data_IF_903649239254
#
_entry.id   IF_903649239254
#
_cell.length_a   1.000
_cell.length_b   1.000
_cell.length_c   1.000
_cell.angle_alpha   90.00
_cell.angle_beta   90.00
_cell.angle_gamma   90.00
#
_symmetry.space_group_name_H-M   'P 1'
#
loop_
_entity.id
_entity.type
_entity.pdbx_description
1 polymer ?
#
# COMPACT_ATOMS: atom_id res chain seq x y z
N UNK A 1 -23.61 -16.79 -41.30
CA UNK A 1 -22.88 -15.70 -40.16
C UNK A 1 -21.97 -16.10 -39.02
N UNK A 2 -21.02 -15.68 -39.15
CA UNK A 2 -19.51 -16.25 -38.05
C UNK A 2 -20.23 -15.39 -36.94
N UNK A 3 -20.48 -16.50 -36.10
CA UNK A 3 -20.25 -16.16 -34.41
C UNK A 3 -19.52 -15.75 -33.89
N UNK A 4 -18.94 -14.30 -33.61
CA UNK A 4 -18.07 -13.80 -32.75
C UNK A 4 -18.53 -14.33 -30.70
N UNK A 5 -17.81 -14.85 -30.11
CA UNK A 5 -18.06 -14.68 -28.65
C UNK A 5 -17.17 -13.66 -27.74
N UNK A 6 -17.73 -13.22 -27.13
CA UNK A 6 -17.23 -11.99 -26.08
C UNK A 6 -16.81 -12.70 -24.82
N UNK A 7 -15.75 -13.12 -24.61
CA UNK A 7 -15.85 -13.84 -23.32
C UNK A 7 -15.48 -12.58 -22.22
N UNK A 8 -16.19 -12.85 -20.91
CA UNK A 8 -16.76 -11.71 -20.12
C UNK A 8 -15.39 -11.68 -19.44
N UNK A 9 -14.31 -10.74 -18.97
CA UNK A 9 -14.06 -10.67 -18.11
C UNK A 9 -13.72 -10.18 -17.16
N UNK A 10 -13.79 -11.48 -16.61
CA UNK A 10 -13.75 -11.35 -15.04
C UNK A 10 -12.67 -10.97 -14.22
N UNK A 11 -12.73 -9.40 -13.81
CA UNK A 11 -11.73 -8.97 -12.83
C UNK A 11 -12.00 -8.10 -11.86
N UNK A 12 -10.97 -8.35 -10.32
CA UNK A 12 -11.05 -8.24 -9.15
C UNK A 12 -10.11 -7.11 -9.03
N UNK A 13 -10.48 -5.80 -8.68
CA UNK A 13 -9.50 -4.40 -8.70
C UNK A 13 -9.12 -4.95 -7.59
N UNK A 14 -7.98 -4.92 -6.10
CA UNK A 14 -7.58 -5.21 -4.98
C UNK A 14 -6.51 -3.97 -4.99
N UNK A 15 -7.17 -3.24 -4.07
CA UNK A 15 -5.96 -2.13 -3.71
C UNK A 15 -5.87 -1.96 -2.35
N UNK A 16 -4.57 -2.30 -1.53
CA UNK A 16 -4.05 -1.97 -0.11
C UNK A 16 -3.34 -0.17 0.06
N UNK A 17 -3.59 0.15 0.58
CA UNK A 17 -3.06 2.22 0.82
C UNK A 17 -2.87 1.77 2.23
N UNK A 18 -1.74 1.51 3.20
CA UNK A 18 -1.52 2.11 4.47
C UNK A 18 -0.51 2.81 4.60
N UNK A 19 -0.76 3.59 5.65
CA UNK A 19 0.37 5.25 6.04
C UNK A 19 0.19 4.88 8.11
N UNK A 20 1.54 4.79 7.93
CA UNK A 20 2.24 4.46 9.60
C UNK A 20 2.98 5.69 9.48
N UNK A 21 2.68 6.97 10.54
CA UNK A 21 3.43 8.20 11.07
C UNK A 21 3.68 7.71 12.68
N UNK A 22 5.26 7.90 12.69
CA UNK A 22 5.88 7.69 14.28
C UNK A 22 6.61 9.19 14.33
N UNK A 23 6.17 9.55 15.65
CA UNK A 23 6.93 10.47 16.61
C UNK A 23 7.13 10.18 17.65
N UNK A 24 8.69 10.46 17.51
CA UNK A 24 9.56 10.58 18.87
C UNK A 24 9.69 11.86 19.30
N UNK A 25 10.19 12.48 20.80
CA UNK A 25 11.00 13.10 20.88
C UNK A 25 12.22 12.82 21.61
N UNK A 26 13.07 13.47 20.78
CA UNK A 26 14.84 12.61 21.22
C UNK A 26 15.59 13.75 22.47
N UNK A 27 14.84 14.72 22.94
CA UNK A 27 14.86 15.68 23.86
C UNK A 27 13.64 16.19 23.77
N UNK A 28 13.76 17.29 25.24
CA UNK A 28 12.91 18.31 25.50
C UNK A 28 12.86 19.82 24.09
N UNK A 29 11.66 20.29 23.38
CA UNK A 29 11.89 20.47 22.63
C UNK A 29 12.65 20.05 21.02
N UNK A 30 13.07 19.00 21.11
CA UNK A 30 13.23 18.29 19.48
C UNK A 30 12.29 16.96 19.29
N UNK A 31 12.20 16.71 18.17
CA UNK A 31 11.15 16.13 17.45
C UNK A 31 11.47 15.49 16.12
N UNK A 32 11.68 14.57 15.92
CA UNK A 32 11.32 13.29 14.69
C UNK A 32 10.35 12.69 14.41
N UNK A 33 9.80 13.37 13.25
CA UNK A 33 8.46 12.45 12.31
C UNK A 33 9.03 11.72 10.97
N UNK A 34 8.86 10.11 11.52
CA UNK A 34 9.02 9.70 10.41
C UNK A 34 7.57 9.28 9.81
N UNK A 35 7.08 8.90 8.52
CA UNK A 35 6.14 9.11 7.51
C UNK A 35 6.38 8.12 7.09
N UNK A 36 5.45 6.99 7.08
CA UNK A 36 5.74 5.77 5.81
C UNK A 36 4.59 5.49 5.26
N UNK A 37 4.66 5.78 4.08
CA UNK A 37 3.37 5.19 3.09
C UNK A 37 3.79 3.82 1.96
N UNK A 38 2.95 2.81 2.19
CA UNK A 38 2.82 2.15 1.40
C UNK A 38 1.39 2.01 0.60
N UNK A 39 1.34 1.86 -1.44
CA UNK A 39 0.28 1.75 -1.78
C UNK A 39 0.98 0.45 -2.57
N UNK A 40 -0.19 -0.70 -2.65
CA UNK A 40 -0.04 -1.82 -3.27
C UNK A 40 -1.14 -1.82 -4.30
N UNK A 41 -1.16 -2.24 -5.25
CA UNK A 41 -2.57 -2.77 -6.04
C UNK A 41 -1.99 -3.90 -7.17
N UNK A 42 -3.65 -4.71 -6.91
CA UNK A 42 -3.47 -6.39 -7.93
C UNK A 42 -3.93 -6.32 -8.67
N UNK A 43 -4.69 -7.35 -9.68
CA UNK A 43 -5.64 -7.71 -9.98
C UNK A 43 -5.79 -9.49 -9.56
N UNK A 44 -6.72 -9.74 -8.96
CA UNK A 44 -7.29 -10.86 -8.39
C UNK A 44 -8.01 -11.44 -9.30
N UNK A 45 -8.27 -13.21 -9.74
CA UNK A 45 -9.53 -13.89 -9.92
C UNK A 45 -10.80 -13.44 -9.47
N UNK A 46 -11.99 -13.39 -9.90
CA UNK A 46 -12.93 -13.46 -9.09
C UNK A 46 -13.47 -14.15 -8.04
N UNK A 47 -13.26 -15.73 -8.48
CA UNK A 47 -13.12 -17.29 -7.52
C UNK A 47 -12.15 -17.27 -6.79
N UNK A 48 -11.15 -16.58 -6.35
CA UNK A 48 -9.78 -16.51 -5.55
C UNK A 48 -10.77 -16.24 -4.17
N UNK A 49 -10.55 -16.82 -3.01
CA UNK A 49 -10.96 -16.58 -1.54
C UNK A 49 -9.95 -15.27 -1.37
N UNK A 50 -10.67 -14.42 -0.60
CA UNK A 50 -10.15 -13.60 -0.16
C UNK A 50 -8.96 -13.73 0.67
N UNK A 51 -8.65 -14.89 1.56
CA UNK A 51 -6.98 -14.84 2.18
C UNK A 51 -6.32 -14.86 1.37
N UNK A 52 -6.40 -15.77 0.19
CA UNK A 52 -4.82 -16.15 -1.14
C UNK A 52 -5.53 -14.64 -1.87
N UNK A 53 -6.13 -13.81 -2.02
CA UNK A 53 -5.60 -13.05 -3.01
C UNK A 53 -5.35 -11.65 -2.05
N UNK A 54 -5.42 -11.80 -0.37
CA UNK A 54 -4.25 -10.76 0.26
C UNK A 54 -3.37 -11.42 0.39
N UNK A 55 -2.86 -12.59 -0.25
CA UNK A 55 -1.17 -13.02 -0.09
C UNK A 55 -0.20 -12.77 -0.98
N UNK A 56 -1.37 -13.02 -2.39
CA UNK A 56 -0.93 -12.64 -3.85
C UNK A 56 -0.56 -11.06 -3.76
N UNK A 57 -1.69 -9.92 -2.97
CA UNK A 57 -1.59 -8.31 -2.63
C UNK A 57 -0.49 -8.16 -1.92
N UNK A 58 -0.15 -9.03 -1.08
CA UNK A 58 0.81 -8.84 -0.31
C UNK A 58 2.71 -8.76 -0.98
N UNK A 59 2.58 -10.30 -1.82
CA UNK A 59 3.49 -10.68 -2.87
C UNK A 59 3.82 -9.46 -3.84
N UNK A 60 3.02 -8.78 -4.67
CA UNK A 60 2.67 -7.79 -5.52
C UNK A 60 3.81 -6.47 -5.30
N UNK A 61 4.55 -6.15 -5.92
CA UNK A 61 5.30 -4.86 -5.69
C UNK A 61 4.83 -4.09 -5.51
N UNK A 62 5.38 -3.45 -3.98
CA UNK A 62 4.46 -2.04 -3.16
C UNK A 62 5.55 -0.85 -3.60
N UNK A 63 4.58 0.37 -4.09
CA UNK A 63 5.50 1.82 -3.58
C UNK A 63 5.15 2.04 -2.93
N UNK A 64 6.42 2.27 -2.09
CA UNK A 64 6.95 2.81 -0.71
C UNK A 64 7.46 3.84 -0.87
N UNK A 65 6.29 5.17 -0.17
CA UNK A 65 7.01 6.73 -0.11
C UNK A 65 7.54 6.69 1.68
N UNK A 66 8.26 7.45 1.58
CA UNK A 66 9.59 7.80 2.93
C UNK A 66 9.39 9.08 3.55
N UNK A 67 9.02 9.78 4.29
CA UNK A 67 9.28 11.24 4.23
C UNK A 67 9.63 11.18 6.07
N UNK A 68 10.82 12.17 6.14
CA UNK A 68 11.48 12.09 7.45
C UNK A 68 11.72 13.82 7.47
N UNK A 69 11.03 14.01 8.80
CA UNK A 69 10.93 15.86 9.42
C UNK A 69 12.05 15.77 10.78
N UNK A 70 12.81 16.28 11.23
CA UNK A 70 13.50 16.51 12.01
C UNK A 70 13.69 17.95 12.36
N UNK A 71 13.09 18.08 13.98
CA UNK A 71 13.26 19.15 14.45
C UNK A 71 14.21 19.04 15.52
N UNK A 72 15.43 19.79 15.65
CA UNK A 72 16.38 19.99 16.58
C UNK A 72 16.78 21.34 17.41
N UNK A 73 16.53 21.31 18.71
CA UNK A 73 16.62 22.72 19.72
C UNK A 73 18.04 22.69 19.89
N UNK A 74 19.44 23.34 19.65
CA UNK A 74 20.36 23.33 20.15
C UNK A 74 21.10 24.36 21.33
N UNK A 75 20.16 24.70 22.13
CA UNK A 75 20.00 24.95 23.21
C UNK A 75 20.17 26.68 22.85
#
# INVERSE_FOLDING_TARGET
ATRFTITEPDYTIVSLRSTAVMRWELRPGSTLFVVWQQARGGNAPLSHPLHGALTDLFANPAIHTLALKLSFWFG
#
